data_IF_905864501288
#
_entry.id   IF_905864501288
#
_cell.length_a   1.000
_cell.length_b   1.000
_cell.length_c   1.000
_cell.angle_alpha   90.00
_cell.angle_beta   90.00
_cell.angle_gamma   90.00
#
_symmetry.space_group_name_H-M   'P 1'
#
loop_
_entity.id
_entity.type
_entity.pdbx_description
1 polymer ?
#
# COMPACT_ATOMS: atom_id res chain seq x y z
N UNK A 1 17.47 0.47 25.29
CA UNK A 1 17.15 1.18 26.03
C UNK A 1 17.47 2.34 26.05
N UNK A 2 17.57 2.84 24.76
CA UNK A 2 16.71 3.78 24.43
C UNK A 2 16.97 4.07 22.47
N UNK A 3 17.41 3.03 21.98
CA UNK A 3 17.71 2.81 20.17
C UNK A 3 17.72 4.23 19.44
N UNK A 4 18.61 5.36 20.07
CA UNK A 4 18.42 6.83 19.34
C UNK A 4 19.12 6.56 17.89
N UNK A 5 19.49 5.67 17.62
CA UNK A 5 20.24 5.44 15.63
C UNK A 5 19.25 5.17 14.88
N UNK A 6 18.07 4.75 15.49
CA UNK A 6 16.82 3.94 14.37
C UNK A 6 15.95 5.56 14.47
N UNK A 7 16.38 6.57 14.90
CA UNK A 7 15.10 7.99 15.09
C UNK A 7 16.30 9.05 14.40
N UNK A 8 15.60 8.87 12.48
CA UNK A 8 15.99 9.72 11.96
C UNK A 8 15.28 10.80 11.49
N UNK A 9 16.18 12.12 11.12
CA UNK A 9 15.70 13.36 11.13
C UNK A 9 15.38 13.40 9.48
N UNK A 10 14.67 13.64 9.05
CA UNK A 10 14.75 13.85 7.62
C UNK A 10 14.59 15.55 6.74
N UNK A 11 15.70 15.90 6.73
CA UNK A 11 15.40 17.51 6.30
C UNK A 11 14.92 17.72 5.30
N UNK A 12 14.32 16.90 4.19
CA UNK A 12 13.14 16.85 2.98
C UNK A 12 11.96 16.89 3.93
N UNK A 13 11.47 16.21 4.46
CA UNK A 13 10.07 16.04 6.00
C UNK A 13 9.95 17.18 6.65
N UNK A 14 11.04 18.04 7.04
CA UNK A 14 11.35 18.36 8.36
C UNK A 14 10.54 17.44 9.78
N UNK A 15 10.87 16.33 9.76
CA UNK A 15 10.49 15.79 10.85
C UNK A 15 11.47 14.37 10.90
N UNK A 16 11.06 13.52 12.39
CA UNK A 16 11.76 12.32 12.60
C UNK A 16 10.92 11.84 12.22
N UNK A 17 11.61 10.27 11.50
CA UNK A 17 11.15 9.27 10.95
C UNK A 17 11.81 8.22 11.46
N UNK A 18 11.35 6.99 12.04
CA UNK A 18 12.13 5.77 12.07
C UNK A 18 12.59 5.11 11.28
N UNK A 19 14.01 4.51 11.19
CA UNK A 19 14.35 4.03 10.19
C UNK A 19 15.85 3.48 10.51
N UNK A 20 15.90 2.37 10.24
CA UNK A 20 17.41 1.40 10.57
C UNK A 20 18.50 2.07 9.60
N UNK A 21 19.29 2.23 10.51
CA UNK A 21 20.74 2.81 10.26
C UNK A 21 21.83 1.00 9.32
N UNK A 22 22.05 1.64 7.70
CA UNK A 22 22.83 0.51 6.82
C UNK A 22 23.77 -0.63 7.88
N UNK A 23 24.79 0.22 8.19
CA UNK A 23 25.69 -0.86 9.32
C UNK A 23 24.64 -1.54 10.01
N UNK A 24 23.41 -1.54 10.89
CA UNK A 24 23.05 -2.55 11.67
C UNK A 24 22.16 -3.89 10.71
N UNK A 25 21.95 -3.15 9.61
CA UNK A 25 20.98 -4.27 9.16
C UNK A 25 21.89 -5.50 9.33
N UNK A 26 21.48 -6.98 9.43
CA UNK A 26 22.05 -8.04 9.36
C UNK A 26 21.79 -8.79 8.12
N UNK A 27 20.43 -8.78 7.52
CA UNK A 27 19.78 -8.99 6.96
C UNK A 27 18.53 -8.77 6.05
N UNK A 28 17.85 -8.69 4.77
CA UNK A 28 17.11 -8.26 4.62
C UNK A 28 15.99 -9.61 3.62
N UNK A 29 14.97 -9.61 4.23
CA UNK A 29 14.06 -10.77 3.43
C UNK A 29 12.82 -10.21 2.47
N UNK A 30 13.58 -10.89 1.05
CA UNK A 30 13.01 -9.92 0.08
C UNK A 30 11.91 -11.09 -0.19
N UNK A 31 10.65 -10.27 -0.79
CA UNK A 31 9.74 -11.28 -1.01
C UNK A 31 9.67 -12.55 -1.63
N UNK A 32 10.47 -11.86 -2.86
CA UNK A 32 10.54 -12.95 -3.41
C UNK A 32 11.15 -13.91 -3.75
N UNK A 33 12.76 -13.46 -3.21
CA UNK A 33 13.51 -14.61 -2.88
C UNK A 33 13.00 -15.50 -2.06
N UNK A 34 11.97 -15.41 -0.54
CA UNK A 34 11.75 -16.29 0.19
C UNK A 34 10.77 -16.96 -0.53
N UNK A 35 10.01 -16.83 -1.42
CA UNK A 35 9.26 -17.46 -2.41
C UNK A 35 9.75 -18.18 -2.99
N UNK A 36 10.96 -18.22 -3.65
CA UNK A 36 11.89 -18.89 -4.44
C UNK A 36 12.64 -19.63 -3.27
N UNK A 37 13.18 -19.72 -2.34
CA UNK A 37 13.39 -20.68 -1.52
C UNK A 37 12.58 -21.32 -0.96
N UNK A 38 11.41 -21.64 -0.56
CA UNK A 38 10.19 -22.13 -0.54
C UNK A 38 9.98 -23.02 -1.91
N UNK A 39 10.15 -22.20 -3.37
CA UNK A 39 10.16 -23.43 -4.81
C UNK A 39 10.76 -24.09 -4.45
N UNK A 40 12.00 -24.11 -3.95
CA UNK A 40 13.50 -24.36 -4.16
C UNK A 40 13.70 -25.92 -3.28
N UNK A 41 12.67 -25.81 -2.05
CA UNK A 41 13.08 -25.91 -1.24
C UNK A 41 13.14 -27.91 -1.20
N UNK A 42 13.71 -28.85 -0.58
CA UNK A 42 13.60 -30.05 -0.72
C UNK A 42 12.39 -30.42 0.13
N UNK A 43 12.54 -29.99 1.24
CA UNK A 43 11.09 -30.13 2.06
C UNK A 43 10.33 -28.82 2.63
N UNK A 44 8.84 -29.19 2.60
CA UNK A 44 8.04 -27.66 2.94
C UNK A 44 6.62 -28.79 3.74
N UNK A 45 6.20 -27.53 4.76
CA UNK A 45 5.53 -28.00 5.90
C UNK A 45 4.56 -27.67 4.87
N UNK A 46 3.72 -28.23 5.53
CA UNK A 46 2.08 -28.19 5.15
C UNK A 46 1.51 -26.26 4.80
N UNK A 47 1.97 -25.78 5.75
CA UNK A 47 1.46 -24.10 4.90
C UNK A 47 2.36 -23.50 3.92
N UNK A 48 3.67 -24.09 3.55
CA UNK A 48 4.16 -23.56 2.65
C UNK A 48 4.03 -24.25 1.28
N UNK A 49 3.89 -25.81 1.10
CA UNK A 49 2.73 -26.43 0.00
C UNK A 49 1.29 -25.74 0.31
N UNK A 50 0.54 -25.20 1.07
CA UNK A 50 -0.55 -24.62 0.53
C UNK A 50 -0.92 -22.82 0.10
N UNK A 51 0.49 -22.92 0.50
CA UNK A 51 1.24 -21.23 0.40
C UNK A 51 1.69 -21.38 -1.54
N UNK A 52 2.31 -22.18 -1.99
CA UNK A 52 2.89 -22.77 -3.04
C UNK A 52 1.54 -22.66 -4.40
N UNK A 53 1.05 -23.92 -4.17
CA UNK A 53 -0.48 -24.01 -4.61
C UNK A 53 -1.16 -23.03 -4.81
N UNK A 54 -1.90 -22.29 -3.75
CA UNK A 54 -2.65 -20.72 -3.68
C UNK A 54 -1.88 -20.05 -4.89
N UNK A 55 -0.62 -19.87 -4.65
CA UNK A 55 -0.02 -18.97 -5.55
C UNK A 55 0.17 -19.57 -7.28
N UNK A 56 0.45 -20.74 -7.22
CA UNK A 56 -0.05 -21.50 -8.40
C UNK A 56 -1.30 -21.29 -9.36
N UNK A 57 -2.33 -21.49 -8.28
CA UNK A 57 -3.57 -21.11 -8.67
C UNK A 57 -3.76 -19.87 -9.09
N UNK A 58 -3.63 -18.98 -7.92
CA UNK A 58 -3.57 -17.12 -9.04
C UNK A 58 -3.08 -17.01 -9.88
N UNK A 59 -1.55 -17.61 -9.80
CA UNK A 59 -0.67 -17.30 -11.34
C UNK A 59 -1.60 -17.88 -12.37
N UNK A 60 -2.05 -18.87 -12.50
CA UNK A 60 -2.33 -19.24 -13.55
C UNK A 60 -3.83 -18.49 -14.56
N UNK A 61 -4.75 -18.73 -13.01
CA UNK A 61 -5.77 -17.65 -13.30
C UNK A 61 -5.93 -16.35 -13.87
N UNK A 62 -4.62 -15.89 -13.21
CA UNK A 62 -4.58 -14.18 -13.46
C UNK A 62 -3.46 -14.05 -14.93
N UNK A 63 -2.94 -14.75 -15.23
CA UNK A 63 -1.93 -14.90 -16.34
C UNK A 63 -0.58 -14.25 -15.94
N UNK A 64 -0.13 -14.04 -14.77
CA UNK A 64 0.68 -13.24 -14.45
C UNK A 64 2.13 -14.35 -13.76
N UNK A 65 3.02 -14.27 -13.85
CA UNK A 65 4.51 -14.77 -13.99
C UNK A 65 4.39 -15.37 -12.35
N UNK A 66 4.63 -16.33 -12.41
CA UNK A 66 5.20 -16.57 -10.87
C UNK A 66 6.13 -16.07 -10.14
N UNK A 67 7.19 -15.55 -11.26
CA UNK A 67 8.77 -14.92 -10.40
C UNK A 67 7.66 -12.96 -10.26
N UNK A 68 6.92 -12.96 -10.79
CA UNK A 68 6.35 -11.74 -9.91
C UNK A 68 5.43 -11.72 -8.74
N UNK A 69 5.76 -13.36 -8.30
CA UNK A 69 5.13 -13.40 -6.71
C UNK A 69 6.25 -13.43 -5.67
N UNK A 70 6.09 -13.30 -4.70
CA UNK A 70 6.50 -13.64 -3.21
C UNK A 70 5.56 -13.34 -2.13
N UNK A 71 6.38 -14.04 -1.02
CA UNK A 71 5.55 -14.31 0.08
C UNK A 71 6.14 -12.97 1.55
N UNK A 72 5.45 -13.14 2.18
CA UNK A 72 5.62 -12.04 3.79
C UNK A 72 5.28 -12.51 4.60
N UNK A 73 5.48 -11.95 5.83
CA UNK A 73 5.18 -12.47 7.06
C UNK A 73 5.57 -13.20 7.47
N UNK A 74 5.14 -14.41 8.56
CA UNK A 74 5.71 -15.50 9.12
C UNK A 74 6.34 -16.32 8.38
N UNK A 75 5.57 -16.63 7.27
CA UNK A 75 6.20 -17.76 6.27
C UNK A 75 7.72 -16.95 5.52
N UNK A 76 7.75 -16.11 4.92
CA UNK A 76 8.98 -15.31 4.61
C UNK A 76 10.27 -15.36 5.89
N UNK A 77 9.89 -15.39 7.03
CA UNK A 77 10.62 -15.14 8.21
C UNK A 77 11.08 -16.34 8.90
N UNK A 78 10.40 -17.68 8.25
CA UNK A 78 10.12 -18.89 8.63
C UNK A 78 9.72 -18.77 10.35
N UNK A 79 9.14 -18.27 10.25
CA UNK A 79 8.44 -18.20 12.39
C UNK A 79 6.58 -18.75 12.07
N UNK A 80 6.54 -19.21 10.95
CA UNK A 80 4.82 -18.99 10.76
C UNK A 80 4.52 -20.77 11.70
N UNK A 81 3.63 -20.74 11.98
CA UNK A 81 2.89 -22.10 12.75
C UNK A 81 1.62 -22.93 11.58
N UNK A 82 0.77 -23.92 11.92
CA UNK A 82 -0.17 -24.27 11.15
C UNK A 82 -1.32 -22.98 11.46
N UNK A 83 -1.33 -22.03 11.88
CA UNK A 83 -1.91 -20.94 12.41
C UNK A 83 -2.05 -19.68 11.63
N UNK A 84 -0.89 -19.72 11.18
CA UNK A 84 -0.96 -18.36 10.74
C UNK A 84 -1.01 -18.38 9.00
N UNK A 85 -1.77 -17.04 9.03
CA UNK A 85 -2.13 -16.73 7.32
C UNK A 85 -1.17 -16.90 6.29
N UNK A 86 -1.60 -16.84 5.18
CA UNK A 86 -0.84 -16.88 3.83
C UNK A 86 -0.75 -14.93 3.40
N UNK A 87 0.60 -14.79 3.39
CA UNK A 87 0.97 -13.26 3.27
C UNK A 87 1.13 -13.64 2.25
N UNK A 88 0.70 -12.91 0.60
CA UNK A 88 1.51 -12.72 -0.74
C UNK A 88 1.83 -11.60 -1.03
N UNK A 89 2.68 -11.48 -1.84
CA UNK A 89 3.29 -10.08 -2.16
C UNK A 89 3.16 -10.37 -4.07
N UNK A 90 2.29 -8.90 -5.10
CA UNK A 90 2.01 -9.21 -6.36
C UNK A 90 3.05 -7.99 -6.63
N UNK A 91 4.27 -8.38 -7.60
CA UNK A 91 5.20 -7.18 -7.89
C UNK A 91 4.44 -6.89 -9.21
N UNK A 92 4.34 -5.46 -9.56
CA UNK A 92 4.11 -4.74 -10.57
C UNK A 92 1.91 -4.06 -10.39
N UNK A 93 2.28 -2.72 -10.84
CA UNK A 93 0.79 -2.33 -11.07
C UNK A 93 -0.27 -3.03 -11.85
N UNK A 94 0.00 -3.43 -12.84
CA UNK A 94 -0.65 -3.59 -14.00
C UNK A 94 -1.29 -4.94 -13.41
N UNK A 95 0.37 -6.20 -12.97
CA UNK A 95 0.28 -7.56 -12.03
C UNK A 95 -0.88 -7.53 -11.45
N UNK A 96 -0.92 -6.61 -10.22
CA UNK A 96 -1.85 -6.33 -9.13
C UNK A 96 -3.33 -6.34 -9.54
N UNK A 97 -3.70 -5.31 -10.65
CA UNK A 97 -4.81 -5.40 -11.42
C UNK A 97 -5.40 -6.89 -11.96
N UNK A 98 -4.38 -7.66 -12.50
CA UNK A 98 -4.58 -8.93 -12.84
C UNK A 98 -5.31 -9.94 -12.21
N UNK A 99 -4.19 -10.13 -10.90
CA UNK A 99 -4.52 -10.70 -9.91
C UNK A 99 -6.20 -10.22 -9.26
N UNK A 100 -6.29 -9.00 -8.99
CA UNK A 100 -7.78 -8.30 -8.12
C UNK A 100 -8.99 -9.28 -9.40
N UNK A 101 -8.49 -9.22 -10.37
CA UNK A 101 -9.89 -9.74 -11.24
C UNK A 101 -9.95 -11.28 -11.19
N UNK A 102 -8.60 -11.64 -11.19
CA UNK A 102 -8.46 -13.42 -10.61
C UNK A 102 -8.87 -13.99 -9.97
N UNK A 103 -8.81 -12.77 -8.57
CA UNK A 103 -9.49 -13.10 -7.00
C UNK A 103 -10.75 -13.20 -7.05
N UNK A 104 -11.54 -12.14 -7.85
CA UNK A 104 -12.95 -11.98 -7.75
C UNK A 104 -13.36 -13.37 -8.87
N UNK A 105 -12.85 -14.04 -9.76
CA UNK A 105 -13.57 -14.47 -10.61
C UNK A 105 -13.76 -16.10 -9.52
N UNK A 106 -12.24 -16.29 -9.10
CA UNK A 106 -12.23 -17.70 -8.49
C UNK A 106 -13.23 -17.07 -6.67
N UNK A 107 -13.57 -16.00 -6.54
CA UNK A 107 -14.72 -15.74 -5.45
C UNK A 107 -16.03 -16.05 -5.70
N UNK A 108 -16.23 -15.59 -7.38
CA UNK A 108 -17.58 -15.94 -7.75
C UNK A 108 -17.98 -17.64 -8.37
N UNK A 109 -16.62 -18.10 -8.52
CA UNK A 109 -16.66 -19.52 -8.93
C UNK A 109 -17.02 -20.68 -6.98
N UNK A 110 -16.79 -19.56 -6.19
CA UNK A 110 -16.74 -20.72 -4.99
C UNK A 110 -15.48 -21.05 -4.36
N UNK A 111 -14.48 -20.95 -5.30
CA UNK A 111 -13.01 -21.35 -4.88
C UNK A 111 -12.26 -20.45 -3.68
N UNK A 112 -12.79 -19.23 -3.83
CA UNK A 112 -12.02 -18.43 -3.18
C UNK A 112 -13.77 -17.80 -2.13
N UNK A 113 -13.13 -17.12 -0.89
CA UNK A 113 -14.27 -16.29 -0.59
C UNK A 113 -13.71 -14.97 -0.22
N UNK A 114 -14.26 -14.18 -0.02
CA UNK A 114 -13.45 -12.84 0.86
C UNK A 114 -13.78 -12.88 1.99
N UNK A 115 -12.88 -12.31 3.19
CA UNK A 115 -12.55 -12.19 4.67
C UNK A 115 -13.36 -10.59 4.93
N UNK A 116 -14.25 -10.04 5.37
CA UNK A 116 -13.91 -8.33 5.65
C UNK A 116 -14.39 -8.25 7.04
N UNK A 117 -13.64 -7.43 7.87
CA UNK A 117 -13.88 -6.93 9.28
C UNK A 117 -14.50 -5.64 9.85
N UNK A 118 -14.59 -5.11 8.51
CA UNK A 118 -15.10 -3.40 8.39
C UNK A 118 -15.01 -3.03 6.71
N UNK A 119 -16.17 -1.90 6.84
CA UNK A 119 -15.96 -1.17 5.46
C UNK A 119 -14.85 -1.12 4.81
N UNK A 120 -13.58 -0.62 5.42
CA UNK A 120 -12.81 -0.41 4.16
C UNK A 120 -11.63 -1.80 3.81
N UNK A 121 -12.23 -2.82 4.67
CA UNK A 121 -11.52 -4.65 4.00
C UNK A 121 -12.67 -4.43 3.37
N UNK A 122 -14.22 -4.97 3.24
CA UNK A 122 -14.85 -4.44 1.96
C UNK A 122 -14.67 -4.10 0.94
N UNK A 123 -14.21 -2.34 0.76
CA UNK A 123 -13.66 -1.77 -0.09
C UNK A 123 -12.63 -2.04 -1.42
N UNK A 124 -11.46 -2.60 -0.50
CA UNK A 124 -10.28 -2.82 -0.71
C UNK A 124 -9.97 -4.77 -1.26
N UNK A 125 -10.51 -5.19 -0.48
CA UNK A 125 -10.94 -6.96 -0.85
C UNK A 125 -9.86 -7.14 -0.85
N UNK A 126 -8.33 -6.77 0.20
CA UNK A 126 -6.94 -7.79 0.04
C UNK A 126 -6.79 -9.21 0.98
N UNK A 127 -8.36 -9.82 1.34
CA UNK A 127 -8.26 -10.57 2.36
C UNK A 127 -9.02 -11.37 1.83
N UNK A 128 -9.43 -13.04 2.15
CA UNK A 128 -10.11 -14.00 1.44
C UNK A 128 -9.85 -15.27 2.24
N UNK A 129 -10.48 -16.42 2.43
CA UNK A 129 -9.47 -17.28 2.42
C UNK A 129 -9.82 -18.27 1.21
N UNK A 130 -8.96 -19.52 1.76
CA UNK A 130 -8.68 -20.81 0.29
C UNK A 130 -8.29 -21.79 1.53
N UNK A 131 -8.94 -22.29 0.98
CA UNK A 131 -9.07 -24.24 1.85
C UNK A 131 -8.85 -24.12 2.95
N UNK A 132 -10.27 -23.37 3.72
CA UNK A 132 -10.31 -22.23 5.19
C UNK A 132 -8.93 -21.95 5.92
N UNK A 133 -7.89 -21.32 5.03
CA UNK A 133 -7.14 -20.32 5.04
C UNK A 133 -6.93 -19.26 5.51
N UNK A 134 -6.91 -18.37 6.08
CA UNK A 134 -6.71 -16.99 5.15
C UNK A 134 -5.66 -16.80 4.48
N UNK A 135 -5.59 -16.05 3.63
CA UNK A 135 -4.51 -14.84 2.98
C UNK A 135 -5.25 -13.71 2.85
N UNK A 136 -3.89 -13.11 2.55
CA UNK A 136 -3.63 -11.20 2.61
C UNK A 136 -2.78 -11.50 1.21
N UNK A 137 -3.47 -10.50 0.12
CA UNK A 137 -2.55 -10.28 -0.67
C UNK A 137 -2.10 -8.40 -1.01
N UNK A 138 -0.71 -8.16 -1.49
CA UNK A 138 -0.50 -7.34 -1.38
C UNK A 138 0.84 -6.55 -2.73
N UNK A 139 0.27 -5.13 -3.13
CA UNK A 139 1.18 -4.89 -3.74
C UNK A 139 2.64 -4.43 -3.82
N UNK A 140 3.57 -4.40 -4.68
CA UNK A 140 4.81 -4.69 -4.32
C UNK A 140 5.67 -3.30 -5.71
N UNK A 141 6.28 -2.16 -5.65
CA UNK A 141 6.12 -1.74 -6.91
C UNK A 141 7.49 -2.21 -7.71
N UNK A 142 7.31 -2.75 -9.16
CA UNK A 142 8.62 -3.09 -9.78
C UNK A 142 9.86 -2.01 -10.09
N UNK A 143 11.13 -2.75 -9.86
CA UNK A 143 12.32 -1.25 -9.78
C UNK A 143 12.31 -0.32 -10.62
N UNK A 144 11.21 -0.63 -12.12
CA UNK A 144 11.36 0.51 -13.21
C UNK A 144 9.40 1.03 -12.71
N UNK A 145 8.97 1.02 -11.79
CA UNK A 145 7.79 1.90 -11.55
C UNK A 145 7.96 2.83 -10.63
N UNK A 146 9.05 2.79 -9.56
CA UNK A 146 9.61 3.48 -8.79
C UNK A 146 10.23 4.92 -9.47
N UNK A 147 9.54 5.66 -9.83
CA UNK A 147 10.13 6.43 -10.12
C UNK A 147 10.53 8.07 -9.44
N UNK A 148 10.57 8.27 -8.18
CA UNK A 148 11.15 9.46 -8.03
C UNK A 148 12.17 8.62 -6.77
N UNK A 149 13.09 9.55 -6.30
CA UNK A 149 14.14 9.28 -5.77
C UNK A 149 14.38 9.91 -4.44
N UNK A 150 14.91 9.58 -2.97
CA UNK A 150 15.04 9.83 -1.82
C UNK A 150 15.84 11.63 -2.24
N UNK A 151 15.25 12.79 -1.36
CA UNK A 151 15.81 13.98 -1.78
C UNK A 151 15.56 14.63 -2.87
N UNK A 152 14.76 13.92 -4.09
CA UNK A 152 14.13 14.84 -5.15
C UNK A 152 12.97 16.18 -4.48
N UNK A 153 12.55 15.46 -3.86
CA UNK A 153 11.25 16.44 -3.42
C UNK A 153 11.69 17.14 -1.80
N UNK A 154 11.07 18.45 -1.17
CA UNK A 154 11.22 19.23 -0.04
C UNK A 154 9.34 18.78 0.30
N UNK A 155 8.94 18.70 1.26
CA UNK A 155 7.59 19.00 2.33
C UNK A 155 7.64 20.03 3.14
N UNK A 156 6.55 20.73 3.18
CA UNK A 156 6.15 21.26 4.39
C UNK A 156 4.82 21.74 4.52
N UNK A 157 4.75 21.34 6.07
CA UNK A 157 3.26 20.89 6.00
C UNK A 157 2.55 22.87 6.26
N UNK A 158 1.44 22.48 6.14
CA UNK A 158 0.49 23.93 6.01
C UNK A 158 -0.56 24.18 7.12
N UNK A 159 -1.43 23.04 6.56
CA UNK A 159 -2.84 22.96 7.62
C UNK A 159 -3.48 22.02 7.63
N UNK A 160 -4.33 21.49 8.88
CA UNK A 160 -5.10 20.22 8.56
C UNK A 160 -6.34 20.92 7.63
N UNK A 161 -6.76 19.74 6.54
CA UNK A 161 -7.75 20.08 6.03
C UNK A 161 -9.23 19.04 5.71
N UNK A 162 -10.43 19.04 5.39
CA UNK A 162 -11.82 18.15 5.35
C UNK A 162 -11.91 18.29 4.33
N UNK A 163 -12.00 17.37 3.22
CA UNK A 163 -12.78 17.92 1.94
C UNK A 163 -13.33 16.18 1.55
N UNK A 164 -14.50 16.49 0.14
CA UNK A 164 -14.44 15.83 -0.87
C UNK A 164 -13.79 15.51 -2.36
N UNK A 165 -13.60 14.64 -2.41
CA UNK A 165 -12.81 14.79 -4.32
C UNK A 165 -13.52 13.49 -4.89
N UNK A 166 -13.22 13.80 -6.15
CA UNK A 166 -13.30 12.57 -6.86
C UNK A 166 -12.05 12.19 -7.53
N UNK A 167 -11.68 11.07 -7.48
CA UNK A 167 -10.47 9.97 -7.50
C UNK A 167 -9.93 10.01 -9.44
N UNK A 168 -9.54 10.91 -9.37
CA UNK A 168 -9.11 10.91 -11.07
C UNK A 168 -8.07 9.65 -11.86
N UNK A 169 -7.48 9.26 -11.05
CA UNK A 169 -6.75 8.12 -10.89
C UNK A 169 -6.28 7.24 -9.11
N UNK A 170 -6.25 5.96 -9.79
CA UNK A 170 -5.66 5.08 -8.71
C UNK A 170 -4.98 4.30 -9.23
N UNK A 171 -3.96 4.45 -9.91
CA UNK A 171 -2.93 4.12 -10.14
C UNK A 171 -1.76 3.47 -9.17
N UNK A 172 -1.61 4.25 -8.35
CA UNK A 172 -0.71 4.35 -7.05
C UNK A 172 -1.53 3.73 -6.33
N UNK A 173 -2.65 3.61 -5.68
CA UNK A 173 -3.73 3.50 -4.31
C UNK A 173 -3.48 2.03 -3.90
N UNK A 174 -3.19 1.20 -4.96
CA UNK A 174 -3.12 -0.14 -4.33
C UNK A 174 -1.07 -0.25 -3.28
N UNK A 175 -0.13 0.61 -3.28
CA UNK A 175 0.78 0.32 -3.14
C UNK A 175 0.67 1.04 -1.69
N UNK A 176 1.81 1.10 -1.37
CA UNK A 176 2.95 1.99 0.14
C UNK A 176 3.60 3.11 -0.29
N UNK A 177 3.12 4.03 0.17
CA UNK A 177 2.11 4.82 0.60
C UNK A 177 1.40 5.01 -0.77
N UNK A 178 -0.30 4.98 -0.49
CA UNK A 178 -1.04 4.93 -1.74
C UNK A 178 -0.89 6.39 -1.96
N UNK A 179 -1.43 6.31 -3.02
CA UNK A 179 -1.85 7.98 -3.86
C UNK A 179 -2.83 8.08 -4.85
N UNK A 180 -4.01 8.97 -4.46
CA UNK A 180 -5.32 8.99 -5.36
C UNK A 180 -4.55 10.24 -6.06
N UNK A 181 -5.32 10.61 -7.45
CA UNK A 181 -4.76 11.49 -8.04
C UNK A 181 -5.97 11.77 -7.88
N UNK A 182 -6.21 13.04 -7.50
CA UNK A 182 -8.03 13.89 -7.48
C UNK A 182 -8.35 14.97 -8.44
N UNK A 183 -9.89 15.19 -8.02
CA UNK A 183 -10.25 16.33 -8.88
C UNK A 183 -11.13 16.95 -8.18
N UNK A 184 -12.39 17.77 -8.85
CA UNK A 184 -13.41 18.42 -7.73
C UNK A 184 -13.35 18.04 -6.49
N UNK A 185 -12.57 18.92 -5.90
CA UNK A 185 -12.31 19.54 -4.51
C UNK A 185 -13.20 20.10 -3.97
N UNK A 186 -14.04 20.13 -3.00
CA UNK A 186 -14.89 20.32 -2.24
C UNK A 186 -14.86 20.22 -0.33
N UNK A 187 -14.42 21.32 -0.33
CA UNK A 187 -14.40 21.97 1.43
C UNK A 187 -15.48 21.16 1.95
N UNK A 188 -15.25 20.70 3.09
CA UNK A 188 -16.57 20.48 4.27
C UNK A 188 -16.56 21.29 5.53
N UNK A 189 -15.33 22.29 5.58
CA UNK A 189 -15.45 23.39 6.92
C UNK A 189 -14.83 24.52 5.93
N UNK A 190 -14.48 25.43 6.68
CA UNK A 190 -13.98 26.89 6.10
C UNK A 190 -13.27 26.74 6.38
N UNK A 191 -12.57 26.35 7.56
CA UNK A 191 -11.23 26.02 7.46
C UNK A 191 -10.34 25.04 6.22
N UNK A 192 -10.71 24.62 5.66
CA UNK A 192 -10.64 23.69 4.37
C UNK A 192 -10.55 24.45 3.13
N UNK A 193 -11.48 25.69 3.10
CA UNK A 193 -11.39 26.37 2.02
C UNK A 193 -10.07 27.22 1.78
N UNK A 194 -9.43 26.49 0.03
CA UNK A 194 -8.43 26.82 -0.21
C UNK A 194 -8.78 27.93 -1.49
N UNK A 195 -7.46 28.75 -1.92
CA UNK A 195 -7.13 29.09 -3.10
C UNK A 195 -7.38 28.60 -3.90
N UNK A 196 -7.50 28.57 -5.12
CA UNK A 196 -7.61 27.87 -6.14
C UNK A 196 -5.92 27.32 -6.69
N UNK A 197 -5.04 28.26 -6.54
CA UNK A 197 -3.39 27.55 -6.82
C UNK A 197 -2.90 27.07 -5.48
N UNK A 198 -3.74 26.43 -4.42
CA UNK A 198 -3.27 25.68 -3.42
C UNK A 198 -4.24 24.05 -3.15
N UNK A 199 -5.32 24.40 -4.17
CA UNK A 199 -6.13 23.05 -4.27
C UNK A 199 -5.41 22.05 -4.39
N UNK A 200 -5.40 20.83 -3.59
CA UNK A 200 -3.94 19.38 -3.72
C UNK A 200 -4.87 18.81 -5.44
N UNK A 201 -3.21 18.33 -5.63
CA UNK A 201 -3.52 17.27 -6.97
C UNK A 201 -3.54 15.77 -6.76
N UNK A 202 -3.70 15.56 -5.48
CA UNK A 202 -2.95 13.95 -4.82
C UNK A 202 -3.26 13.91 -3.77
N UNK A 203 -4.02 13.14 -3.47
CA UNK A 203 -4.06 12.32 -1.55
C UNK A 203 -3.50 11.24 -1.41
N UNK A 204 -2.54 11.45 -0.58
CA UNK A 204 -1.21 10.34 -0.58
C UNK A 204 -1.55 9.66 1.44
N UNK A 205 -1.53 8.37 1.09
CA UNK A 205 -1.74 7.69 2.24
C UNK A 205 -0.34 7.02 2.61
N UNK A 206 -0.04 7.03 4.28
CA UNK A 206 0.76 6.49 4.92
C UNK A 206 0.53 5.14 5.37
N UNK A 207 -0.94 5.15 6.01
CA UNK A 207 -1.92 4.23 6.51
C UNK A 207 -2.14 2.84 5.63
N UNK A 208 -1.77 1.71 5.58
CA UNK A 208 -2.05 0.61 5.38
C UNK A 208 -3.25 0.33 4.64
N UNK A 209 -4.26 0.55 5.54
CA UNK A 209 -5.79 0.27 5.64
C UNK A 209 -6.44 1.21 4.56
N UNK A 210 -6.13 2.04 4.06
CA UNK A 210 -6.77 3.26 3.11
C UNK A 210 -5.59 2.86 2.14
N UNK A 211 -5.33 1.85 1.28
CA UNK A 211 -4.75 1.35 -0.11
C UNK A 211 -6.13 0.83 -0.14
N UNK A 212 -6.11 1.15 -1.92
CA UNK A 212 -7.30 0.79 -2.82
C UNK A 212 -8.68 0.65 -2.52
N UNK A 213 -8.64 1.76 -1.75
CA UNK A 213 -10.40 1.59 -0.95
C UNK A 213 -11.36 2.39 -2.11
N UNK A 214 -10.86 3.19 -2.88
CA UNK A 214 -11.51 3.86 -3.94
C UNK A 214 -10.91 3.43 -5.24
N UNK A 215 -11.88 3.62 -6.26
CA UNK A 215 -11.55 3.27 -7.41
C UNK A 215 -11.17 4.70 -8.43
N UNK A 216 -11.25 4.69 -10.03
CA UNK A 216 -11.23 5.91 -10.91
C UNK A 216 -12.40 6.36 -10.68
N UNK A 217 -12.91 7.57 -10.68
CA UNK A 217 -14.15 7.79 -10.88
C UNK A 217 -15.34 7.99 -9.47
N UNK A 218 -14.37 6.98 -9.06
CA UNK A 218 -15.63 7.06 -7.40
C UNK A 218 -15.15 8.10 -6.35
N UNK A 219 -15.71 8.29 -5.58
CA UNK A 219 -15.45 9.63 -4.46
C UNK A 219 -15.11 9.35 -3.09
N UNK A 220 -14.31 9.96 -2.81
CA UNK A 220 -13.56 9.67 -1.27
C UNK A 220 -14.11 11.30 -0.36
N UNK A 221 -14.29 10.70 0.91
CA UNK A 221 -13.96 12.13 2.25
C UNK A 221 -12.84 12.22 2.83
N UNK A 222 -11.88 12.84 2.68
CA UNK A 222 -10.66 12.84 3.33
C UNK A 222 -10.25 13.85 4.41
N UNK A 223 -9.81 13.57 5.63
CA UNK A 223 -8.90 14.37 6.25
C UNK A 223 -7.62 14.08 6.57
N UNK A 224 -6.75 15.03 6.52
CA UNK A 224 -5.01 14.68 6.41
C UNK A 224 -4.58 16.28 6.21
N UNK A 225 -3.46 16.39 6.02
CA UNK A 225 -2.23 17.32 6.03
C UNK A 225 -1.87 18.00 4.63
N UNK A 226 -2.39 19.07 4.64
CA UNK A 226 -1.88 20.25 3.64
C UNK A 226 -0.86 19.83 3.66
N UNK A 227 0.44 19.76 2.46
CA UNK A 227 1.67 19.67 2.44
C UNK A 227 1.86 20.48 0.87
N UNK A 228 3.05 21.40 0.95
CA UNK A 228 3.63 22.22 0.30
C UNK A 228 4.91 20.76 -0.76
N UNK A 229 4.78 20.62 -1.67
CA UNK A 229 5.41 19.61 -2.32
C UNK A 229 6.45 20.70 -3.68
N UNK A 230 7.63 20.65 -2.90
CA UNK A 230 8.97 21.23 -3.95
C UNK A 230 9.82 19.80 -4.48
N UNK A 231 9.80 20.64 -5.92
CA UNK A 231 10.60 19.65 -6.25
C UNK A 231 12.12 20.62 -6.72
N UNK A 232 13.04 19.47 -6.30
CA UNK A 232 14.17 20.42 -5.56
C UNK A 232 15.25 21.06 -6.84
N UNK A 233 14.74 20.14 -8.19
CA UNK A 233 15.19 20.65 -8.98
C UNK A 233 14.99 21.35 -10.08
N UNK A 234 14.10 21.64 -9.94
CA UNK A 234 13.33 22.42 -10.77
C UNK A 234 12.36 23.51 -10.38
N UNK A 235 12.56 23.99 -9.18
CA UNK A 235 11.59 24.73 -8.03
C UNK A 235 10.41 24.83 -8.37
N UNK A 236 9.77 23.31 -8.87
CA UNK A 236 8.30 23.20 -9.37
C UNK A 236 7.42 23.15 -7.93
N UNK A 237 6.33 23.52 -7.93
CA UNK A 237 5.70 23.96 -6.73
C UNK A 237 3.93 23.06 -6.87
N UNK A 238 3.99 22.18 -5.85
CA UNK A 238 2.89 21.83 -6.08
C UNK A 238 1.67 20.95 -4.87
N UNK A 239 0.38 20.83 -4.73
CA UNK A 239 0.25 20.44 -3.02
C UNK A 239 -0.41 19.60 -3.32
N UNK A 240 -0.36 18.65 -2.07
CA UNK A 240 -1.14 17.11 -2.04
C UNK A 240 -1.77 17.38 -0.53
N UNK A 241 -2.70 16.29 -0.10
CA UNK A 241 -2.93 16.14 1.36
C UNK A 241 -2.13 14.77 1.68
N UNK A 242 -1.46 14.59 2.73
CA UNK A 242 -1.11 13.42 3.53
C UNK A 242 -1.73 13.00 4.76
N UNK A 243 -2.05 12.02 4.50
CA UNK A 243 -3.27 10.76 5.57
C UNK A 243 -2.15 9.94 6.16
N UNK A 244 -2.03 9.72 7.45
CA UNK A 244 -0.86 9.11 8.81
C UNK A 244 0.43 9.94 8.35
N UNK A 245 0.26 11.08 9.13
CA UNK A 245 1.31 12.14 9.65
C UNK A 245 1.91 12.00 10.79
N UNK A 246 0.88 11.43 11.62
CA UNK A 246 0.62 10.85 13.43
C UNK A 246 0.46 12.12 14.38
N UNK A 247 0.58 13.69 13.53
CA UNK A 247 0.03 14.41 13.94
C UNK A 247 -1.25 14.89 14.92
N UNK A 248 -2.09 13.77 13.91
CA UNK A 248 -3.35 13.89 14.44
C UNK A 248 -3.98 12.19 14.42
N UNK A 249 -5.17 11.58 15.25
CA UNK A 249 -5.93 10.97 15.93
C UNK A 249 -6.60 10.48 14.34
N UNK A 250 -7.53 11.91 14.07
CA UNK A 250 -8.57 11.87 12.80
C UNK A 250 -8.53 12.60 11.40
N UNK A 251 -7.35 11.36 11.21
CA UNK A 251 -7.02 10.85 9.27
C UNK A 251 -7.33 10.38 9.18
N UNK A 252 -8.54 9.91 8.03
CA UNK A 252 -9.05 9.38 7.12
C UNK A 252 -8.97 9.26 5.37
N UNK A 253 -9.29 8.25 5.06
CA UNK A 253 -9.92 7.88 3.46
C UNK A 253 -10.89 7.38 3.78
N UNK A 254 -12.63 7.85 3.13
CA UNK A 254 -13.30 6.89 3.12
C UNK A 254 -14.07 6.62 2.07
N UNK A 255 -14.18 5.88 1.05
CA UNK A 255 -14.85 5.55 -0.04
C UNK A 255 -16.56 6.51 0.37
N UNK A 256 -17.14 6.64 -0.73
CA UNK A 256 -18.44 7.08 -0.26
C UNK A 256 -19.44 6.50 -1.62
#
# INVERSE_FOLDING_TARGET
KNFPDYVYFCPYRRKNVISAPLPNIKEVFVPRERFQAILNAEKRDKLQELTLNFIQLISSESGVSIEDFGVHGSIALNMHSEESDIDIVVYGRSNFRKVEAAVERLVRDGVLSYVFNNRLDAARRFKGRYQNKIFMYTAVRKPGEVTSKYGEYAYAPIAPVQFRCKVKDDSDAIFRPAVYKIENYTPLNHQSELPKSMVPEAVVSMIGCYRNVARKGGEIKVSGMLEKVEKLQSGEIFYQVVVGTAESEEEYIWPI
#
